data_IF_493683862042
#
_entry.id   IF_493683862042
#
_cell.length_a   1.000
_cell.length_b   1.000
_cell.length_c   1.000
_cell.angle_alpha   90.00
_cell.angle_beta   90.00
_cell.angle_gamma   90.00
#
_symmetry.space_group_name_H-M   'P 1'
#
loop_
_entity.id
_entity.type
_entity.pdbx_description
1 polymer ?
#
# COMPACT_ATOMS: atom_id res chain seq x y z
N UNK A 1 -1.50 -56.58 -4.76
CA UNK A 1 -1.13 -54.80 -5.33
C UNK A 1 -1.92 -53.93 -4.84
N UNK A 2 -1.60 -53.62 -4.27
CA UNK A 2 -2.38 -52.22 -3.55
C UNK A 2 -2.06 -51.08 -4.18
N UNK A 3 -2.76 -50.97 -4.98
CA UNK A 3 -2.44 -48.80 -5.51
C UNK A 3 -3.36 -48.11 -5.13
N UNK A 4 -2.11 -47.46 -4.55
CA UNK A 4 -2.40 -45.97 -3.63
C UNK A 4 -2.88 -45.01 -4.40
N UNK A 5 -3.64 -44.24 -4.69
CA UNK A 5 -3.68 -43.26 -5.43
C UNK A 5 -3.46 -41.97 -4.59
N UNK A 6 -2.62 -41.39 -4.74
CA UNK A 6 -2.60 -40.04 -4.43
C UNK A 6 -3.20 -39.03 -5.19
N UNK A 7 -4.17 -38.62 -3.92
CA UNK A 7 -5.09 -37.39 -4.40
C UNK A 7 -4.44 -36.06 -4.67
N UNK A 8 -3.67 -35.08 -5.40
CA UNK A 8 -3.38 -34.01 -5.43
C UNK A 8 -4.37 -33.04 -5.62
N UNK A 9 -4.57 -32.44 -4.42
CA UNK A 9 -5.78 -31.46 -3.80
C UNK A 9 -4.92 -30.51 -4.64
N UNK A 10 -5.40 -29.53 -5.80
CA UNK A 10 -5.00 -28.82 -6.66
C UNK A 10 -5.72 -27.47 -5.22
N UNK A 11 -4.82 -26.78 -4.49
CA UNK A 11 -5.19 -25.48 -4.35
C UNK A 11 -5.27 -24.28 -5.11
N UNK A 12 -6.10 -24.13 -5.32
CA UNK A 12 -6.48 -22.76 -6.79
C UNK A 12 -6.49 -21.40 -5.26
N UNK A 13 -5.43 -21.17 -5.44
CA UNK A 13 -5.35 -19.67 -5.07
C UNK A 13 -6.21 -18.81 -5.49
N UNK A 14 -7.05 -18.80 -4.83
CA UNK A 14 -7.80 -17.39 -5.35
C UNK A 14 -7.09 -15.66 -5.05
N UNK A 15 -7.25 -15.23 -6.33
CA UNK A 15 -6.48 -14.14 -6.29
C UNK A 15 -7.93 -12.66 -6.91
N UNK A 16 -8.17 -11.74 -5.98
CA UNK A 16 -8.64 -10.37 -6.21
C UNK A 16 -7.78 -9.05 -6.63
N UNK A 17 -8.29 -8.83 -7.23
CA UNK A 17 -7.04 -7.66 -7.94
C UNK A 17 -8.00 -6.44 -7.56
N UNK A 18 -7.50 -5.87 -6.42
CA UNK A 18 -7.94 -4.36 -6.09
C UNK A 18 -7.91 -2.94 -6.78
N UNK A 19 -6.49 -2.78 -7.27
CA UNK A 19 -6.02 -2.18 -8.18
C UNK A 19 -5.00 -2.65 -9.15
N UNK A 20 -5.36 -2.22 -10.80
CA UNK A 20 -4.48 -2.65 -12.23
C UNK A 20 -3.92 -1.10 -12.92
N UNK A 21 -2.66 -1.35 -12.60
CA UNK A 21 -2.20 0.40 -12.99
C UNK A 21 -2.05 0.12 -14.89
N UNK A 22 -2.63 0.62 -15.77
CA UNK A 22 -2.48 0.64 -17.33
C UNK A 22 -2.64 2.07 -17.90
N UNK A 23 -2.79 2.16 -18.76
CA UNK A 23 -2.47 3.64 -19.25
C UNK A 23 -3.80 4.00 -19.25
N UNK A 24 -4.70 2.72 -19.57
CA UNK A 24 -6.46 3.58 -19.12
C UNK A 24 -6.49 3.33 -18.12
N UNK A 25 -6.29 3.00 -16.98
CA UNK A 25 -6.63 3.47 -15.66
C UNK A 25 -7.19 4.27 -14.91
N UNK A 26 -8.00 4.59 -14.65
CA UNK A 26 -8.76 5.99 -13.98
C UNK A 26 -8.05 6.00 -12.43
N UNK A 27 -7.19 7.34 -12.42
CA UNK A 27 -6.87 7.71 -11.26
C UNK A 27 -7.97 8.70 -10.30
N UNK A 28 -9.01 8.92 -10.66
CA UNK A 28 -9.90 9.90 -9.46
C UNK A 28 -10.42 10.03 -8.41
N UNK A 29 -10.27 8.09 -7.74
CA UNK A 29 -10.23 7.75 -6.52
C UNK A 29 -8.49 7.69 -5.60
N UNK A 30 -7.90 8.10 -6.75
CA UNK A 30 -6.45 8.37 -5.57
C UNK A 30 -6.16 9.60 -5.28
N UNK A 31 -5.91 10.21 -3.91
CA UNK A 31 -5.91 10.99 -3.70
C UNK A 31 -4.14 11.14 -3.09
N UNK A 32 -3.62 12.64 -3.01
CA UNK A 32 -2.37 12.82 -2.68
C UNK A 32 -2.59 13.60 -1.41
N UNK A 33 -1.97 13.59 -0.34
CA UNK A 33 -2.11 14.30 1.00
C UNK A 33 -0.70 14.11 1.63
N UNK A 34 -0.16 15.31 1.62
CA UNK A 34 1.26 16.03 1.78
C UNK A 34 0.84 16.53 3.77
N UNK A 35 2.27 16.92 3.68
CA UNK A 35 2.26 17.54 5.27
C UNK A 35 1.74 19.12 5.87
N UNK A 36 1.30 19.27 4.48
CA UNK A 36 0.79 20.61 4.06
C UNK A 36 -0.57 21.43 4.88
N UNK A 37 -1.09 19.74 5.42
CA UNK A 37 -2.33 19.64 5.89
C UNK A 37 -2.12 20.17 7.71
N UNK A 38 -0.79 20.20 7.77
CA UNK A 38 -0.16 20.29 8.97
C UNK A 38 0.79 21.86 9.32
N UNK A 39 0.71 22.45 7.94
CA UNK A 39 1.79 23.27 7.17
C UNK A 39 3.24 23.01 7.25
N UNK A 40 3.23 21.64 6.70
CA UNK A 40 4.58 21.41 5.82
C UNK A 40 4.69 21.69 4.64
N UNK A 41 5.91 21.28 4.03
CA UNK A 41 5.58 21.99 2.46
C UNK A 41 6.44 20.68 1.54
N UNK A 42 6.17 19.45 2.13
CA UNK A 42 6.05 18.48 1.20
C UNK A 42 5.66 18.17 0.12
N UNK A 43 5.83 18.17 -0.89
CA UNK A 43 4.96 17.76 -2.27
C UNK A 43 5.13 16.16 -3.14
N UNK A 44 3.87 15.57 -2.95
CA UNK A 44 3.82 14.52 -3.60
C UNK A 44 2.82 14.69 -4.98
N UNK A 45 3.23 14.04 -5.87
CA UNK A 45 1.95 13.47 -6.69
C UNK A 45 1.64 11.98 -6.99
N UNK A 46 0.60 12.05 -7.78
CA UNK A 46 0.22 10.70 -8.10
C UNK A 46 -0.35 10.86 -9.85
N UNK A 47 0.57 10.02 -10.38
CA UNK A 47 0.53 9.78 -11.86
C UNK A 47 0.81 8.54 -12.58
N UNK A 48 0.81 8.71 -14.02
CA UNK A 48 1.40 7.12 -14.80
C UNK A 48 2.50 7.58 -15.33
N UNK A 49 3.34 6.67 -15.73
CA UNK A 49 4.56 6.34 -16.40
C UNK A 49 4.18 6.29 -17.53
N UNK A 50 5.19 6.46 -18.53
CA UNK A 50 5.44 5.87 -19.85
C UNK A 50 5.01 4.46 -20.65
N UNK A 51 4.65 3.43 -19.14
CA UNK A 51 4.11 1.95 -19.92
C UNK A 51 2.79 1.97 -19.05
N UNK A 52 2.71 2.84 -18.24
CA UNK A 52 1.32 2.80 -17.43
C UNK A 52 0.95 2.73 -16.42
N UNK A 53 2.46 1.91 -15.32
CA UNK A 53 1.61 2.17 -14.01
C UNK A 53 2.18 3.38 -13.36
N UNK A 54 1.38 2.88 -12.15
CA UNK A 54 1.25 4.00 -11.60
C UNK A 54 2.47 4.78 -11.10
N UNK A 55 2.52 6.06 -10.46
CA UNK A 55 3.99 6.85 -10.12
C UNK A 55 3.52 7.62 -8.99
N UNK A 56 3.75 7.45 -8.07
CA UNK A 56 4.07 8.08 -6.31
C UNK A 56 5.76 8.37 -6.81
N UNK A 57 6.17 9.94 -6.82
CA UNK A 57 6.96 10.42 -6.53
C UNK A 57 6.75 12.14 -6.02
N UNK A 58 8.14 12.71 -5.66
CA UNK A 58 7.70 14.21 -5.20
C UNK A 58 9.52 13.94 -4.46
N UNK A 59 9.30 15.17 -3.64
CA UNK A 59 9.68 15.43 -2.53
C UNK A 59 9.25 15.40 -1.43
N UNK A 60 10.16 14.72 0.04
CA UNK A 60 9.74 15.02 1.52
C UNK A 60 10.68 16.16 2.19
N UNK A 61 10.23 17.06 2.92
CA UNK A 61 10.86 18.02 3.47
C UNK A 61 10.55 18.22 4.62
N UNK A 62 11.78 18.26 5.77
CA UNK A 62 11.12 18.70 7.08
C UNK A 62 10.94 20.01 7.69
N UNK A 63 10.98 21.35 6.64
CA UNK A 63 10.60 22.37 7.20
C UNK A 63 8.97 22.29 7.66
N UNK A 64 8.57 23.11 8.77
CA UNK A 64 7.73 23.60 8.94
C UNK A 64 6.85 22.11 10.49
N UNK A 65 7.74 21.38 10.42
CA UNK A 65 7.44 20.19 11.25
C UNK A 65 6.73 19.14 10.20
N UNK A 66 6.99 18.72 9.12
CA UNK A 66 6.65 18.75 8.07
C UNK A 66 7.44 16.95 7.93
N UNK A 67 7.71 16.24 6.95
CA UNK A 67 8.31 14.87 7.06
C UNK A 67 7.41 13.81 6.00
N UNK A 68 6.71 14.00 5.68
CA UNK A 68 5.68 13.03 4.79
C UNK A 68 5.01 12.89 3.57
N UNK A 69 4.77 12.59 2.69
CA UNK A 69 3.84 12.86 1.83
C UNK A 69 3.14 11.11 1.87
N UNK A 70 1.63 11.09 0.94
CA UNK A 70 1.25 9.86 0.91
C UNK A 70 0.32 9.87 -0.07
N UNK A 71 -0.35 8.61 -1.00
CA UNK A 71 -1.08 8.56 -1.89
C UNK A 71 -2.14 7.60 -1.17
N UNK A 72 -3.73 7.91 -1.59
CA UNK A 72 -4.61 6.88 -1.10
C UNK A 72 -5.53 6.56 -2.00
N UNK A 73 -6.00 5.13 -1.73
CA UNK A 73 -7.00 4.95 -2.93
C UNK A 73 -8.50 4.63 -2.22
N UNK A 74 -9.81 5.10 -2.30
CA UNK A 74 -10.62 5.19 -2.05
C UNK A 74 -11.05 3.98 -2.91
N UNK A 75 -11.12 3.13 -2.22
CA UNK A 75 -12.01 1.60 -2.68
C UNK A 75 -12.97 1.37 -2.99
N UNK A 76 -13.83 1.56 -2.16
CA UNK A 76 -14.73 1.61 -1.23
C UNK A 76 -15.80 0.26 -0.62
N UNK A 77 -16.17 -0.20 -0.17
CA UNK A 77 -16.21 -0.87 1.06
C UNK A 77 -15.74 -2.40 -0.33
N UNK A 78 -14.93 -3.29 0.16
CA UNK A 78 -14.22 -4.31 -0.73
C UNK A 78 -14.04 -5.46 0.67
N UNK A 79 -14.81 -6.95 0.60
CA UNK A 79 -14.48 -8.15 1.57
C UNK A 79 -13.38 -8.61 1.02
N UNK A 80 -12.72 -8.98 2.38
CA UNK A 80 -11.06 -9.23 2.06
C UNK A 80 -11.29 -11.60 2.43
N UNK A 81 -12.72 -11.09 3.36
CA UNK A 81 -12.79 -12.88 3.93
C UNK A 81 -12.24 -13.57 2.76
N UNK A 82 -11.42 -15.05 2.96
CA UNK A 82 -10.68 -15.97 2.60
C UNK A 82 -9.94 -15.77 2.06
N UNK A 83 -9.18 -14.49 2.19
CA UNK A 83 -7.65 -13.88 1.46
C UNK A 83 -6.99 -13.68 2.94
N UNK A 84 -5.45 -13.66 2.74
CA UNK A 84 -5.05 -13.69 3.95
C UNK A 84 -3.65 -12.79 3.84
N UNK A 85 -3.38 -12.06 2.81
CA UNK A 85 -2.35 -11.47 2.50
C UNK A 85 -2.56 -10.42 1.31
N UNK A 86 -2.01 -9.19 1.36
CA UNK A 86 -1.84 -8.10 -0.15
C UNK A 86 -0.57 -8.51 -0.76
N UNK A 87 -0.62 -8.51 -1.92
CA UNK A 87 0.27 -8.68 -2.87
C UNK A 87 0.48 -7.13 -3.48
N UNK A 88 1.82 -6.15 -3.79
CA UNK A 88 2.02 -5.31 -4.20
C UNK A 88 3.24 -5.70 -5.32
N UNK A 89 2.87 -5.74 -6.53
CA UNK A 89 4.18 -5.40 -7.39
C UNK A 89 4.56 -3.63 -7.83
N UNK A 90 5.52 -3.93 -7.10
CA UNK A 90 5.85 -2.49 -7.35
C UNK A 90 7.72 -2.36 -7.69
N UNK A 91 8.11 -0.86 -8.37
CA UNK A 91 9.84 -0.65 -8.58
C UNK A 91 9.75 0.89 -7.98
N UNK A 92 10.34 0.79 -6.98
CA UNK A 92 11.00 1.83 -5.77
C UNK A 92 12.42 2.14 -6.03
N UNK A 93 13.23 2.95 -4.81
CA UNK A 93 14.18 4.08 -5.51
C UNK A 93 15.40 3.54 -4.72
N UNK A 94 15.02 2.08 -3.64
CA UNK A 94 15.84 2.24 -2.50
C UNK A 94 15.55 2.49 -0.65
N UNK A 95 14.78 2.98 -1.13
CA UNK A 95 13.82 3.78 -0.04
C UNK A 95 13.00 2.77 0.87
N UNK A 96 12.76 3.31 1.94
CA UNK A 96 11.43 3.03 3.16
C UNK A 96 10.21 3.35 2.36
N UNK A 97 9.26 2.74 2.32
CA UNK A 97 7.68 2.95 2.34
C UNK A 97 7.05 2.16 3.76
N UNK A 98 5.83 2.84 3.55
CA UNK A 98 4.59 1.86 4.19
C UNK A 98 3.75 1.93 3.64
N UNK A 99 2.77 0.19 3.25
CA UNK A 99 1.70 0.20 3.36
C UNK A 99 0.45 0.64 4.25
N UNK A 100 -0.78 1.41 4.13
CA UNK A 100 -1.24 1.48 4.75
C UNK A 100 -2.79 1.37 4.58
N UNK A 101 -3.66 0.79 4.92
CA UNK A 101 -4.97 -0.19 5.19
C UNK A 101 -5.76 0.48 6.15
N UNK A 102 -7.25 0.78 5.68
CA UNK A 102 -8.25 1.47 6.97
C UNK A 102 -9.63 -0.05 6.36
N UNK A 103 -10.10 -0.50 7.70
CA UNK A 103 -11.29 -1.20 6.83
C UNK A 103 -12.43 -0.03 7.16
N UNK A 104 -12.42 1.08 7.66
CA UNK A 104 -13.16 2.34 7.36
C UNK A 104 -12.43 3.27 7.61
N UNK A 105 -12.95 4.14 5.95
CA UNK A 105 -12.10 5.55 6.15
C UNK A 105 -12.32 6.65 6.40
N UNK A 106 -13.49 6.81 7.41
CA UNK A 106 -13.79 7.37 8.70
C UNK A 106 -12.60 7.46 9.63
N UNK A 107 -11.84 6.29 10.08
CA UNK A 107 -11.10 5.93 11.16
C UNK A 107 -9.97 6.66 11.09
N UNK A 108 -9.77 7.44 12.31
CA UNK A 108 -8.52 8.25 12.07
C UNK A 108 -7.22 7.68 12.42
N UNK A 109 -7.17 6.38 12.61
CA UNK A 109 -5.80 5.66 12.37
C UNK A 109 -6.16 4.99 11.33
N UNK A 110 -4.76 4.17 10.97
CA UNK A 110 -4.59 3.30 9.93
C UNK A 110 -3.75 1.99 10.39
N UNK A 111 -4.24 1.00 9.62
CA UNK A 111 -3.32 -0.16 9.78
C UNK A 111 -1.99 0.06 8.70
N UNK A 112 -0.63 -0.38 9.78
CA UNK A 112 0.76 0.01 8.82
C UNK A 112 1.58 -1.50 8.84
N UNK A 113 2.08 -1.79 7.14
CA UNK A 113 3.25 -2.26 7.22
C UNK A 113 4.07 -1.37 6.33
N UNK A 114 5.76 -1.56 6.98
CA UNK A 114 6.74 -0.84 6.78
C UNK A 114 7.77 -2.23 6.10
N UNK A 115 8.23 -1.59 4.57
CA UNK A 115 8.72 -2.11 3.56
C UNK A 115 9.73 -1.56 3.33
N UNK A 116 10.86 -2.42 2.90
CA UNK A 116 12.01 -1.65 1.79
C UNK A 116 12.06 -1.56 0.29
N UNK A 117 12.57 -1.20 -0.45
CA UNK A 117 12.51 -1.09 -1.64
C UNK A 117 13.97 -1.41 -2.72
N UNK A 118 14.33 -2.07 -3.72
CA UNK A 118 15.81 -2.08 -3.99
C UNK A 118 16.12 -1.26 -5.30
N UNK A 119 15.15 -0.76 -5.53
CA UNK A 119 15.14 -0.11 -6.87
C UNK A 119 14.97 -0.64 -8.21
N UNK A 120 14.61 -2.14 -8.31
CA UNK A 120 14.12 -3.44 -9.19
C UNK A 120 12.66 -3.48 -9.18
N UNK A 121 11.72 -3.74 -10.36
CA UNK A 121 10.54 -4.37 -9.91
C UNK A 121 11.02 -5.65 -8.62
N UNK A 122 9.83 -5.74 -8.15
CA UNK A 122 9.97 -6.10 -6.92
C UNK A 122 7.98 -6.78 -6.59
N UNK A 123 7.85 -7.91 -5.36
CA UNK A 123 6.83 -8.38 -4.85
C UNK A 123 7.12 -7.53 -3.99
N UNK A 124 6.20 -7.39 -2.64
CA UNK A 124 5.79 -6.74 -1.93
C UNK A 124 4.56 -7.83 -1.36
N UNK A 125 5.07 -9.08 -0.22
CA UNK A 125 3.71 -9.72 0.53
C UNK A 125 3.44 -9.06 1.77
N UNK A 126 2.26 -8.87 2.07
CA UNK A 126 1.66 -8.27 3.34
C UNK A 126 0.87 -9.04 3.86
N UNK A 127 1.47 -10.17 5.05
CA UNK A 127 0.23 -10.79 5.39
C UNK A 127 -0.17 -9.71 6.37
N UNK A 128 -1.90 -10.12 6.29
CA UNK A 128 -2.77 -9.27 7.16
C UNK A 128 -2.65 -9.28 8.73
N UNK A 129 -1.85 -10.29 9.36
CA UNK A 129 -1.55 -10.80 10.81
C UNK A 129 -0.09 -9.73 10.89
N UNK A 130 0.17 -9.04 9.98
CA UNK A 130 1.76 -8.25 10.25
C UNK A 130 1.36 -6.94 9.75
N UNK A 131 -0.04 -6.40 9.55
CA UNK A 131 -0.55 -4.98 9.50
C UNK A 131 -0.53 -4.87 10.68
N UNK A 132 0.27 -3.33 11.44
CA UNK A 132 -0.33 -3.29 12.58
C UNK A 132 -0.77 -2.13 12.93
N UNK A 133 -1.62 -1.36 13.68
CA UNK A 133 -2.68 -0.02 14.00
C UNK A 133 -1.83 1.18 14.23
N UNK A 134 -2.05 2.11 13.54
CA UNK A 134 -0.96 3.27 14.21
C UNK A 134 -1.90 4.48 13.65
N UNK A 135 -1.43 5.81 14.51
CA UNK A 135 -1.98 6.80 14.49
C UNK A 135 -0.52 7.77 14.63
N UNK A 136 -0.52 8.71 13.65
CA UNK A 136 0.19 9.77 13.38
C UNK A 136 1.67 9.15 14.26
N UNK A 137 2.00 7.78 13.32
CA UNK A 137 3.65 7.08 13.41
C UNK A 137 4.13 6.39 14.93
N UNK A 138 2.45 6.38 15.98
CA UNK A 138 2.87 5.61 17.00
C UNK A 138 1.83 4.62 17.05
N UNK A 139 2.38 3.31 17.50
CA UNK A 139 1.62 2.21 17.35
C UNK A 139 0.39 2.26 18.43
N UNK A 140 -0.49 2.14 17.92
CA UNK A 140 -2.00 1.64 19.11
C UNK A 140 -1.49 -0.02 20.04
N UNK A 141 -2.38 0.00 20.59
CA UNK A 141 -2.31 -1.13 22.07
C UNK A 141 -3.89 -1.88 21.66
N UNK A 142 -4.14 -2.12 20.12
CA UNK A 142 -5.10 -3.01 19.64
C UNK A 142 -4.79 -4.01 18.44
N UNK A 143 -5.47 -4.71 18.27
CA UNK A 143 -5.69 -5.88 17.62
C UNK A 143 -4.42 -5.34 15.80
N UNK A 144 -4.12 -6.41 15.38
CA UNK A 144 -3.92 -6.13 14.07
C UNK A 144 -4.91 -6.55 12.96
N UNK A 145 -4.40 -5.94 11.83
CA UNK A 145 -5.65 -5.70 10.51
C UNK A 145 -6.71 -6.86 10.60
N UNK A 146 -7.90 -6.80 11.14
CA UNK A 146 -8.20 -8.26 10.69
C UNK A 146 -8.38 -8.96 9.50
N UNK A 147 -9.02 -7.90 8.37
CA UNK A 147 -8.54 -8.90 7.31
C UNK A 147 -10.27 -9.16 6.79
N UNK A 148 -11.18 -8.78 6.95
CA UNK A 148 -12.99 -9.00 6.89
C UNK A 148 -13.30 -8.30 6.13
N UNK A 149 -12.89 -6.64 5.61
CA UNK A 149 -13.04 -5.70 4.86
C UNK A 149 -11.92 -4.74 4.70
N UNK A 150 -12.35 -3.50 3.56
CA UNK A 150 -10.93 -2.62 4.06
C UNK A 150 -12.14 -1.48 2.93
N UNK A 151 -11.65 -0.44 3.06
CA UNK A 151 -12.38 1.05 2.19
C UNK A 151 -11.13 1.59 1.47
N UNK A 152 -10.16 2.20 2.49
CA UNK A 152 -8.54 2.85 1.91
C UNK A 152 -7.93 2.01 1.41
N UNK A 153 -6.32 2.12 0.66
CA UNK A 153 -5.27 1.81 1.10
C UNK A 153 -4.35 2.63 0.67
N UNK A 154 -3.41 2.54 0.83
CA UNK A 154 -2.61 4.15 0.27
C UNK A 154 -0.74 3.45 0.82
N UNK A 155 0.04 4.60 0.29
CA UNK A 155 1.72 4.52 0.57
C UNK A 155 1.77 5.34 0.93
N UNK A 156 2.76 5.44 1.84
CA UNK A 156 3.01 6.95 2.55
C UNK A 156 5.03 6.81 2.53
N UNK A 157 5.56 7.83 2.10
CA UNK A 157 7.06 8.34 2.53
C UNK A 157 7.30 9.11 3.77
N UNK A 158 7.96 9.10 4.30
CA UNK A 158 8.37 9.64 5.84
C UNK A 158 9.51 9.14 6.42
N UNK A 159 10.63 9.46 5.95
CA UNK A 159 12.07 8.49 6.73
C UNK A 159 12.45 9.46 7.77
N UNK A 160 12.10 10.37 8.50
CA UNK A 160 12.81 11.35 9.35
C UNK A 160 13.67 11.98 8.33
N UNK A 161 13.99 11.96 7.15
CA UNK A 161 14.76 12.87 6.31
C UNK A 161 14.63 13.97 5.18
N UNK A 162 14.97 14.47 4.84
CA UNK A 162 14.73 15.17 3.86
C UNK A 162 15.26 14.25 1.95
N UNK A 163 14.00 14.19 1.45
CA UNK A 163 14.53 13.54 0.21
C UNK A 163 13.33 13.51 -0.96
N UNK A 164 13.92 13.18 -2.29
CA UNK A 164 13.19 12.89 -3.16
C UNK A 164 13.41 11.29 -3.26
N UNK A 165 11.73 11.35 -4.09
CA UNK A 165 11.42 9.85 -3.53
C UNK A 165 10.18 9.86 -5.56
N UNK A 166 10.66 8.19 -4.89
CA UNK A 166 10.00 7.62 -6.50
C UNK A 166 9.76 6.18 -6.38
N UNK A 167 8.25 5.92 -6.59
CA UNK A 167 7.50 4.62 -6.81
C UNK A 167 6.56 4.40 -7.71
N UNK A 168 7.11 3.07 -8.72
CA UNK A 168 5.78 2.54 -9.52
C UNK A 168 5.48 1.72 -9.35
N UNK A 169 4.02 1.10 -9.45
CA UNK A 169 3.19 0.28 -8.64
C UNK A 169 2.64 -0.30 -10.18
N UNK A 170 2.54 -1.32 -10.40
CA UNK A 170 2.05 -2.06 -11.35
C UNK A 170 0.69 -2.22 -11.15
N UNK A 171 0.37 -3.26 -9.73
CA UNK A 171 -0.64 -3.63 -9.54
C UNK A 171 -0.94 -4.12 -8.07
N UNK A 172 -1.90 -4.02 -7.53
CA UNK A 172 -2.49 -4.63 -6.32
C UNK A 172 -3.44 -5.62 -6.08
N UNK A 173 -3.25 -6.38 -5.23
CA UNK A 173 -4.02 -7.75 -5.05
C UNK A 173 -4.18 -8.63 -3.73
N UNK A 174 -5.13 -9.24 -3.33
CA UNK A 174 -5.58 -10.17 -2.57
C UNK A 174 -5.24 -11.33 -2.72
N UNK A 175 -4.37 -12.62 -1.98
CA UNK A 175 -4.77 -13.56 -2.22
C UNK A 175 -4.83 -14.30 -0.87
#
# INVERSE_FOLDING_TARGET
MSLLFLTICLITMNTLVIFDFTKEADLKNWDVINDTVMGGVSAGKMGKDAAGNGLFEGHVSLDNNGGFTSVRYDAGKIKLQGYSKFIVVLKGDGKAYQFRVKTNKSESYSYVYSFETTGNWQTIEIPFSSIVPSFRGRSLNMANFPGDYMEELGFLIGNKKEEHFKMAIDNITVQ
#
